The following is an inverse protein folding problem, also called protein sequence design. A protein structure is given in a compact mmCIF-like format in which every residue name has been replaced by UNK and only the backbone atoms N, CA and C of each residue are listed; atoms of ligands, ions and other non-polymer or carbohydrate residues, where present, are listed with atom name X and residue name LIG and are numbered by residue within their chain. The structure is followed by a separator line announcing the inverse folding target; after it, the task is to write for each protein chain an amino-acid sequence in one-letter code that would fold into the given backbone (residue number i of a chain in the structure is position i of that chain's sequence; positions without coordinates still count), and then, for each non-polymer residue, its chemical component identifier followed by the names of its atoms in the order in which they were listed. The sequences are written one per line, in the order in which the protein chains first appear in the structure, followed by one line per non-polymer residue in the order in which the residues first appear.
data_IF_463509097280
#
_entry.id   IF_463509097280
#
_cell.length_a   1.000
_cell.length_b   1.000
_cell.length_c   1.000
_cell.angle_alpha   90.00
_cell.angle_beta   90.00
_cell.angle_gamma   90.00
#
_symmetry.space_group_name_H-M   'P 1'
#
loop_
_entity.id
_entity.type
_entity.pdbx_description
1 polymer ?
#
# COMPACT_ATOMS: atom_id res chain seq x y z
N UNK A 1 16.73 12.88 -8.05
CA UNK A 1 15.30 12.82 -8.17
C UNK A 1 15.01 11.65 -7.90
N UNK A 2 13.44 11.57 -6.86
CA UNK A 2 13.10 10.40 -6.52
C UNK A 2 12.01 9.62 -7.11
N UNK A 3 12.28 8.62 -6.94
CA UNK A 3 10.96 7.84 -8.23
C UNK A 3 10.48 7.47 -7.05
N UNK A 4 8.81 7.59 -7.34
CA UNK A 4 7.39 6.79 -6.44
C UNK A 4 6.50 6.92 -7.72
N UNK A 5 5.94 5.66 -7.72
CA UNK A 5 4.99 5.05 -8.11
C UNK A 5 3.80 5.12 -8.01
N UNK A 6 2.38 5.54 -7.97
CA UNK A 6 1.17 5.13 -7.89
C UNK A 6 0.38 4.61 -8.37
N UNK A 7 0.19 3.44 -8.00
CA UNK A 7 -0.57 1.91 -7.81
C UNK A 7 -2.50 2.15 -8.34
N UNK A 8 -2.75 1.82 -9.33
CA UNK A 8 -4.12 1.76 -9.67
C UNK A 8 -4.43 0.60 -9.62
N UNK A 9 -5.34 -0.56 -10.03
CA UNK A 9 -6.24 -1.64 -9.72
C UNK A 9 -5.53 -2.53 -11.31
N UNK A 10 -4.96 -1.42 -11.98
CA UNK A 10 -4.62 -2.27 -13.38
C UNK A 10 -3.26 -2.09 -13.32
N UNK A 11 -2.88 -1.81 -12.61
CA UNK A 11 -1.07 -2.63 -13.06
C UNK A 11 -0.81 -4.00 -11.92
N UNK A 12 -0.64 -4.79 -13.17
CA UNK A 12 -0.65 -5.97 -12.23
C UNK A 12 1.11 -6.15 -11.66
N UNK A 13 1.81 -6.09 -12.50
CA UNK A 13 3.13 -6.70 -13.00
C UNK A 13 4.66 -5.21 -13.19
N UNK A 14 4.47 -4.57 -12.03
CA UNK A 14 5.55 -3.72 -12.78
C UNK A 14 7.01 -4.23 -13.12
N UNK A 15 7.55 -5.20 -12.71
CA UNK A 15 8.69 -5.87 -14.04
C UNK A 15 8.82 -5.33 -15.28
N UNK A 16 7.54 -5.24 -15.88
CA UNK A 16 7.09 -5.26 -17.22
C UNK A 16 7.42 -3.76 -17.92
N UNK A 17 7.62 -2.88 -16.72
CA UNK A 17 7.55 -1.48 -16.61
C UNK A 17 8.64 -0.61 -16.75
N UNK A 18 9.61 -1.45 -15.41
CA UNK A 18 10.48 -0.69 -14.06
C UNK A 18 11.31 -1.83 -14.25
N UNK A 19 13.02 -1.19 -14.57
CA UNK A 19 13.91 -2.12 -14.12
C UNK A 19 14.38 -2.44 -12.35
N UNK A 20 14.86 -3.50 -12.18
CA UNK A 20 15.18 -3.62 -10.80
C UNK A 20 15.91 -2.59 -10.45
N UNK A 21 15.32 -1.64 -8.99
CA UNK A 21 16.17 -1.00 -8.55
C UNK A 21 15.72 0.32 -9.12
N UNK A 22 14.68 0.40 -9.87
CA UNK A 22 14.76 1.91 -10.24
C UNK A 22 13.34 2.51 -9.72
N UNK A 23 12.55 1.80 -8.57
CA UNK A 23 11.45 2.83 -7.97
C UNK A 23 12.56 3.26 -6.67
N UNK A 24 12.39 4.73 -5.96
CA UNK A 24 12.60 5.06 -4.66
C UNK A 24 11.34 4.81 -3.54
N UNK A 25 10.09 4.19 -4.00
CA UNK A 25 9.00 4.04 -3.14
C UNK A 25 7.96 3.84 -4.18
N UNK A 26 6.57 3.57 -3.55
CA UNK A 26 5.42 3.29 -4.51
C UNK A 26 4.27 3.55 -3.06
N UNK A 27 3.07 4.08 -3.68
CA UNK A 27 1.64 4.58 -3.19
C UNK A 27 0.99 3.82 -3.72
N UNK A 28 0.23 2.99 -3.00
CA UNK A 28 -1.19 1.85 -3.01
C UNK A 28 -2.15 2.60 -2.14
N UNK A 29 -3.04 3.58 -3.39
CA UNK A 29 -4.10 4.13 -2.17
C UNK A 29 -5.30 3.45 -2.65
N UNK A 30 -5.63 2.85 -1.81
CA UNK A 30 -7.66 2.72 -1.91
C UNK A 30 -7.90 1.65 -3.08
N UNK A 31 -6.84 0.79 -3.27
CA UNK A 31 -6.98 -0.10 -4.88
C UNK A 31 -8.48 -1.47 -3.86
N UNK A 32 -8.28 -2.44 -5.22
CA UNK A 32 -9.80 -2.90 -5.24
C UNK A 32 -9.29 -4.04 -3.58
N UNK A 33 -9.98 -4.24 -2.59
CA UNK A 33 -10.26 -4.90 -1.74
C UNK A 33 -10.23 -6.34 -1.76
N UNK A 34 -11.34 -7.30 -3.10
CA UNK A 34 -11.32 -8.70 -3.25
C UNK A 34 -11.28 -8.91 -2.26
N UNK A 35 -12.90 -8.79 -2.07
CA UNK A 35 -13.62 -9.56 -0.49
C UNK A 35 -13.61 -11.22 -0.53
N UNK A 36 -13.90 -11.57 -1.33
CA UNK A 36 -13.81 -12.87 -1.55
C UNK A 36 -12.83 -14.20 -1.17
N UNK A 37 -12.42 -14.46 -0.51
CA UNK A 37 -11.08 -15.02 -0.26
C UNK A 37 -10.44 -16.05 -1.45
N UNK A 38 -11.73 -16.60 -2.60
CA UNK A 38 -10.95 -17.17 -3.65
C UNK A 38 -10.24 -15.87 -4.32
N UNK A 39 -10.53 -14.48 -4.24
CA UNK A 39 -9.94 -13.48 -5.23
C UNK A 39 -8.78 -13.00 -4.07
N UNK A 40 -8.19 -13.57 -3.32
CA UNK A 40 -7.01 -12.75 -2.24
C UNK A 40 -5.82 -12.90 -3.16
N UNK A 41 -5.52 -13.61 -4.18
CA UNK A 41 -4.57 -13.43 -5.27
C UNK A 41 -4.53 -12.38 -5.73
N UNK A 42 -5.43 -11.71 -5.83
CA UNK A 42 -5.80 -10.48 -7.02
C UNK A 42 -6.02 -8.91 -6.00
N UNK A 43 -5.33 -9.02 -4.63
CA UNK A 43 -5.02 -7.94 -3.44
C UNK A 43 -3.80 -7.70 -4.16
N UNK A 44 -3.35 -6.22 -4.00
CA UNK A 44 -2.28 -5.89 -4.63
C UNK A 44 -1.18 -5.61 -3.53
N UNK A 45 -1.48 -6.14 -2.26
CA UNK A 45 -0.61 -6.32 -1.21
C UNK A 45 -0.65 -7.61 -0.89
N UNK A 46 -1.16 -8.63 -1.70
CA UNK A 46 -1.19 -10.01 -1.56
C UNK A 46 0.65 -10.43 -2.20
N UNK A 47 1.69 -11.33 -1.19
CA UNK A 47 2.68 -11.69 -1.26
C UNK A 47 3.07 -11.54 -2.43
N UNK A 48 2.91 -12.12 -3.56
CA UNK A 48 3.24 -12.63 -4.88
C UNK A 48 3.59 -10.71 -5.67
N UNK A 49 2.71 -9.65 -5.35
CA UNK A 49 2.84 -8.73 -5.60
C UNK A 49 3.98 -8.11 -4.91
N UNK A 50 3.85 -8.10 -3.76
CA UNK A 50 4.65 -7.28 -2.52
C UNK A 50 6.81 -8.09 -2.96
N UNK A 51 6.68 -8.92 -3.61
CA UNK A 51 7.90 -9.73 -3.63
C UNK A 51 8.47 -8.83 -5.16
N UNK A 52 6.71 -9.12 -6.11
CA UNK A 52 7.30 -8.03 -6.91
C UNK A 52 7.68 -6.42 -6.83
N UNK A 53 7.42 -5.75 -5.85
CA UNK A 53 7.50 -4.60 -5.28
C UNK A 53 8.59 -4.56 -5.78
N UNK A 54 9.69 -5.32 -4.31
CA UNK A 54 11.04 -5.73 -3.80
C UNK A 54 11.56 -5.32 -4.60
N UNK A 55 11.48 -6.03 -5.76
CA UNK A 55 12.68 -6.43 -7.34
C UNK A 55 12.74 -4.67 -7.68
N UNK A 56 11.47 -4.00 -8.00
CA UNK A 56 11.89 -2.90 -9.20
C UNK A 56 12.15 -1.44 -7.86
N UNK A 57 12.04 -1.69 -6.09
CA UNK A 57 12.02 -0.39 -5.89
C UNK A 57 13.61 -1.06 -4.97
N UNK A 58 14.21 0.08 -4.75
CA UNK A 58 15.30 0.23 -4.15
C UNK A 58 15.86 -0.14 -2.93
N UNK A 59 16.29 -0.50 -2.54
CA UNK A 59 16.66 -1.35 -0.98
C UNK A 59 16.44 -0.44 -0.43
N UNK A 60 15.98 -0.47 1.09
CA UNK A 60 15.58 0.67 1.77
C UNK A 60 14.47 1.37 1.09
N UNK A 61 13.97 1.54 0.31
CA UNK A 61 12.48 2.01 -0.14
C UNK A 61 11.34 1.74 0.40
N UNK A 62 10.50 2.86 0.70
CA UNK A 62 9.47 2.63 0.85
C UNK A 62 7.79 2.15 0.15
N UNK A 63 6.95 1.79 0.54
CA UNK A 63 5.25 1.23 0.22
C UNK A 63 5.01 2.14 0.96
N UNK A 64 4.05 3.16 0.78
CA UNK A 64 2.59 3.35 1.50
C UNK A 64 1.78 2.77 1.09
N UNK A 65 0.78 2.52 2.16
CA UNK A 65 -0.80 1.92 1.83
C UNK A 65 -1.85 2.38 2.87
N UNK A 66 -2.88 2.64 1.74
CA UNK A 66 -4.18 3.30 2.33
C UNK A 66 -5.23 2.74 2.03
N UNK A 67 -6.27 2.45 2.78
CA UNK A 67 -7.20 1.85 2.44
C UNK A 67 -8.15 2.21 3.50
N UNK A 68 -9.77 2.29 3.39
CA UNK A 68 -11.01 2.41 4.19
C UNK A 68 -11.43 1.42 4.50
N UNK A 69 -10.84 -0.34 3.68
CA UNK A 69 -11.15 -1.53 3.76
C UNK A 69 -10.45 -2.17 5.37
N UNK A 70 -11.17 -2.47 5.99
CA UNK A 70 -10.37 -3.14 7.77
C UNK A 70 -9.68 -4.22 7.00
N UNK A 71 -10.55 -5.14 6.00
CA UNK A 71 -10.09 -6.44 6.34
C UNK A 71 -8.80 -6.80 5.49
N UNK A 72 -8.63 -5.76 4.31
CA UNK A 72 -7.78 -5.53 3.34
C UNK A 72 -6.35 -5.35 4.10
N UNK A 73 -6.10 -4.31 5.38
CA UNK A 73 -5.84 -3.87 6.50
C UNK A 73 -5.17 -4.69 7.31
N UNK A 74 -5.91 -5.81 7.92
CA UNK A 74 -5.73 -7.13 8.38
C UNK A 74 -4.53 -7.78 7.53
N UNK A 75 -5.38 -7.91 6.32
CA UNK A 75 -4.57 -9.36 5.14
C UNK A 75 -3.15 -8.59 5.11
N UNK A 76 -3.18 -7.11 4.69
CA UNK A 76 -1.65 -6.43 4.29
C UNK A 76 -0.56 -6.22 5.23
N UNK A 77 -1.03 -6.32 6.80
CA UNK A 77 -0.33 -6.86 7.64
C UNK A 77 0.43 -7.54 7.53
N UNK A 78 -0.51 -9.11 7.35
CA UNK A 78 -0.36 -10.45 7.60
C UNK A 78 0.91 -10.87 6.02
N UNK A 79 0.49 -10.32 5.45
CA UNK A 79 1.70 -10.13 4.18
C UNK A 79 2.86 -9.29 4.36
N UNK A 80 2.55 -8.30 4.59
CA UNK A 80 4.26 -7.76 4.51
C UNK A 80 4.73 -8.60 5.36
N UNK A 81 4.27 -9.34 6.53
CA UNK A 81 4.99 -9.99 7.98
C UNK A 81 5.48 -11.17 7.46
N UNK A 82 4.75 -11.91 6.61
CA UNK A 82 5.05 -13.47 5.77
C UNK A 82 5.91 -12.91 5.24
N UNK A 83 6.51 -11.46 4.23
CA UNK A 83 7.68 -11.39 3.38
C UNK A 83 8.66 -10.69 4.13
N UNK A 84 8.70 -10.59 5.20
CA UNK A 84 9.90 -10.38 6.15
C UNK A 84 9.98 -8.75 5.68
N UNK A 85 9.11 -8.21 5.49
CA UNK A 85 9.62 -6.55 4.92
C UNK A 85 8.98 -5.76 6.58
N UNK A 86 9.71 -4.84 6.67
CA UNK A 86 10.01 -3.86 8.06
C UNK A 86 9.01 -2.84 8.30
N UNK A 87 7.50 -3.02 8.84
CA UNK A 87 6.75 -1.91 9.20
C UNK A 87 7.09 -0.99 9.96
N UNK A 88 7.19 0.37 9.33
CA UNK A 88 7.66 1.56 9.95
C UNK A 88 6.47 2.31 10.26
N UNK A 89 5.58 2.50 10.26
CA UNK A 89 4.26 2.91 10.63
C UNK A 89 3.15 2.34 10.31
N UNK A 90 2.30 2.19 11.04
CA UNK A 90 0.83 1.77 10.96
C UNK A 90 -0.50 2.50 12.22
N UNK A 91 -1.42 2.72 11.25
CA UNK A 91 -2.48 2.95 12.06
C UNK A 91 -4.02 2.80 11.58
N UNK A 92 -5.03 2.42 12.35
CA UNK A 92 -6.33 2.16 11.51
C UNK A 92 -7.15 3.74 11.60
N UNK A 93 -6.42 4.71 11.85
CA UNK A 93 -7.09 6.48 11.82
C UNK A 93 -5.61 7.03 11.78
N UNK A 94 -5.98 7.24 9.95
CA UNK A 94 -4.60 8.22 9.89
C UNK A 94 -4.69 9.47 10.19
N UNK A 95 -5.23 9.91 9.96
CA UNK A 95 -6.46 11.21 10.02
C UNK A 95 -6.43 11.90 11.55
N UNK A 96 -5.89 10.97 12.31
CA UNK A 96 -5.75 11.19 14.04
C UNK A 96 -4.12 10.76 14.48
N UNK A 97 -3.81 10.44 14.00
CA UNK A 97 -2.24 10.07 13.98
C UNK A 97 -1.28 11.53 13.84
N UNK A 98 0.01 11.13 14.07
CA UNK A 98 0.78 11.96 14.29
C UNK A 98 1.80 11.73 12.32
N UNK A 99 1.50 10.60 11.70
CA UNK A 99 2.46 10.38 10.67
C UNK A 99 1.62 11.54 9.28
N UNK A 100 2.80 11.71 8.70
CA UNK A 100 2.92 13.09 8.12
C UNK A 100 1.91 12.24 6.74
N UNK A 101 1.75 11.39 5.84
CA UNK A 101 0.59 10.90 5.52
C UNK A 101 -0.26 11.82 5.73
N UNK A 102 -1.06 11.45 6.98
CA UNK A 102 -2.19 12.29 6.75
C UNK A 102 -2.56 13.76 6.03
N UNK A 103 -1.64 14.36 6.01
CA UNK A 103 -1.41 15.76 5.03
C UNK A 103 -1.70 15.70 3.92
N UNK A 104 -1.78 14.24 3.09
CA UNK A 104 -1.72 14.16 1.26
C UNK A 104 -2.81 13.47 1.59
N UNK A 105 -4.39 14.27 1.61
CA UNK A 105 -5.27 13.60 1.15
C UNK A 105 -6.31 13.32 -0.32
N UNK A 106 -6.42 12.04 -0.73
CA UNK A 106 -7.09 12.41 -2.24
C UNK A 106 -8.89 12.48 -1.89
N UNK A 107 -9.31 12.93 -3.22
CA UNK A 107 -10.67 12.84 -3.19
C UNK A 107 -11.24 12.18 -2.57
N UNK A 108 -11.24 11.04 -3.06
CA UNK A 108 -11.74 9.98 -2.63
C UNK A 108 -11.54 9.47 -0.75
N UNK A 109 -10.41 10.05 -0.23
CA UNK A 109 -10.35 9.78 1.32
C UNK A 109 -10.90 10.96 1.81
N UNK A 110 -11.13 12.39 1.40
CA UNK A 110 -12.09 12.89 1.80
C UNK A 110 -13.43 12.58 2.03
N UNK A 111 -13.87 11.75 0.73
CA UNK A 111 -15.26 11.56 0.74
C UNK A 111 -15.57 10.41 2.13
N UNK A 112 -14.44 9.82 2.79
CA UNK A 112 -14.84 8.38 3.32
C UNK A 112 -14.88 9.57 4.60
N UNK A 113 -13.88 10.37 4.91
CA UNK A 113 -13.72 11.11 5.91
C UNK A 113 -14.81 11.89 6.47
N UNK A 114 -15.51 12.19 5.61
CA UNK A 114 -16.88 13.24 5.66
C UNK A 114 -18.20 12.00 6.11
N UNK A 115 -17.98 10.89 5.82
CA UNK A 115 -18.73 9.55 6.21
C UNK A 115 -18.23 9.19 7.63
N UNK A 116 -17.33 9.52 8.33
CA UNK A 116 -16.74 8.94 9.60
C UNK A 116 -16.34 7.54 9.34
N UNK A 117 -15.65 7.65 8.48
CA UNK A 117 -14.75 6.37 8.35
C UNK A 117 -13.40 6.56 8.52
N UNK A 118 -12.80 5.76 9.55
CA UNK A 118 -11.14 5.67 9.45
C UNK A 118 -10.24 5.46 8.55
N UNK A 119 -9.37 5.67 8.09
CA UNK A 119 -8.19 5.27 7.29
C UNK A 119 -7.64 4.47 7.44
N UNK A 120 -7.35 3.63 7.19
CA UNK A 120 -6.01 2.28 7.63
C UNK A 120 -5.05 2.99 6.80
N UNK A 121 -3.85 3.24 7.24
CA UNK A 121 -2.31 3.59 6.82
C UNK A 121 -1.47 2.33 7.47
N UNK A 122 -0.45 1.91 6.39
CA UNK A 122 0.95 1.29 6.51
C UNK A 122 2.04 1.91 5.64
N UNK A 123 3.26 1.85 6.28
CA UNK A 123 4.20 2.61 5.58
C UNK A 123 5.08 1.01 5.85
N UNK A 124 6.16 0.68 5.26
CA UNK A 124 7.03 -0.95 5.22
C UNK A 124 7.96 -0.32 4.56
N UNK A 125 9.08 -1.16 4.36
CA UNK A 125 9.88 -0.73 3.89
C UNK A 125 10.55 -2.58 2.68
N UNK A 126 10.94 -2.13 2.27
CA UNK A 126 11.40 -3.30 0.90
C UNK A 126 12.89 -3.58 1.44
#
# INVERSE_FOLDING_TARGET
MENACLMGEYVKDLGDYFEKGELSGLYLNFSDPWPKERHAKRRLTHRRYLEGYRQVIKPGGAIEFKSDNDDLYAFTLEEVAACHMEIVESTDDLHNSQFESRKYRTEYEERFMNRGKNINYIKFLV
#
